data_IF_546478010779
#
_entry.id   IF_546478010779
#
_cell.length_a   1.000
_cell.length_b   1.000
_cell.length_c   1.000
_cell.angle_alpha   90.00
_cell.angle_beta   90.00
_cell.angle_gamma   90.00
#
_symmetry.space_group_name_H-M   'P 1'
#
loop_
_entity.id
_entity.type
_entity.pdbx_description
1 polymer ?
#
# COMPACT_ATOMS: atom_id res chain seq x y z
N UNK A 1 16.35 -13.16 0.36
CA UNK A 1 14.70 -13.50 1.35
C UNK A 1 13.99 -12.60 1.25
N UNK A 2 12.49 -13.15 1.50
CA UNK A 2 11.35 -12.38 0.91
C UNK A 2 11.41 -10.60 1.58
N UNK A 3 10.95 -9.57 1.05
CA UNK A 3 11.62 -8.50 2.03
C UNK A 3 10.03 -8.07 2.68
N UNK A 4 10.67 -7.38 3.86
CA UNK A 4 9.86 -6.87 5.32
C UNK A 4 8.97 -5.77 4.42
N UNK A 5 7.74 -5.86 4.65
CA UNK A 5 6.94 -4.49 4.74
C UNK A 5 7.10 -4.09 5.83
N UNK A 6 7.60 -2.52 5.82
CA UNK A 6 8.23 -1.18 6.91
C UNK A 6 9.34 -1.99 7.66
N UNK A 7 10.06 -2.60 7.34
CA UNK A 7 11.29 -3.37 7.94
C UNK A 7 11.31 -4.13 8.66
N UNK A 8 9.62 -4.97 9.15
CA UNK A 8 9.48 -5.78 9.91
C UNK A 8 9.23 -7.21 9.83
N UNK A 9 10.91 -7.38 9.71
CA UNK A 9 11.64 -9.23 9.53
C UNK A 9 10.59 -9.90 10.55
N UNK A 10 10.77 -9.29 11.95
CA UNK A 10 10.45 -10.28 12.78
C UNK A 10 9.04 -9.81 13.91
N UNK A 11 7.88 -9.93 14.03
CA UNK A 11 6.73 -8.96 14.79
C UNK A 11 7.06 -9.57 16.04
N UNK A 12 6.47 -8.94 17.14
CA UNK A 12 5.85 -9.40 18.77
C UNK A 12 5.68 -10.75 18.79
N UNK A 13 4.89 -11.38 17.88
CA UNK A 13 4.18 -12.69 17.65
C UNK A 13 5.32 -13.62 16.58
N UNK A 14 6.28 -13.24 16.55
CA UNK A 14 7.20 -13.51 15.32
C UNK A 14 6.53 -13.88 14.29
N UNK A 15 6.12 -13.09 13.40
CA UNK A 15 5.22 -12.83 12.58
C UNK A 15 6.17 -11.86 11.34
N UNK A 16 6.81 -12.35 10.23
CA UNK A 16 7.30 -11.24 8.82
C UNK A 16 5.67 -10.37 8.49
N UNK A 17 6.24 -8.82 8.73
CA UNK A 17 5.25 -8.48 7.36
C UNK A 17 5.28 -7.96 6.18
N UNK A 18 4.40 -8.69 5.42
CA UNK A 18 4.16 -8.31 3.86
C UNK A 18 3.55 -7.57 3.04
N UNK A 19 4.12 -7.19 2.55
CA UNK A 19 2.99 -6.18 1.48
C UNK A 19 1.66 -7.17 0.88
N UNK A 20 0.65 -6.75 1.32
CA UNK A 20 -0.98 -7.13 0.61
C UNK A 20 -0.86 -6.65 -0.50
N UNK A 21 -0.37 -5.91 -1.42
CA UNK A 21 -0.53 -5.23 -2.42
C UNK A 21 0.55 -6.24 -3.62
N UNK A 22 0.11 -6.64 -4.87
CA UNK A 22 1.18 -7.17 -5.35
C UNK A 22 1.68 -5.49 -6.26
N UNK A 23 2.00 -5.99 -7.87
CA UNK A 23 3.24 -5.11 -8.66
C UNK A 23 2.05 -4.24 -9.00
N UNK A 24 0.57 -4.91 -9.60
CA UNK A 24 -0.63 -3.73 -9.93
C UNK A 24 -1.34 -2.80 -8.76
N UNK A 25 -1.14 -3.57 -7.68
CA UNK A 25 -1.70 -2.53 -6.74
C UNK A 25 -0.82 -2.05 -5.99
N UNK A 26 0.73 -1.90 -6.22
CA UNK A 26 1.77 -1.21 -6.04
C UNK A 26 1.62 0.13 -6.46
N UNK A 27 1.53 -0.51 -8.00
CA UNK A 27 1.57 0.83 -9.34
C UNK A 27 -0.03 1.81 -8.93
N UNK A 28 -1.10 1.27 -8.33
CA UNK A 28 -2.17 1.82 -8.15
C UNK A 28 -1.84 2.85 -7.06
N UNK A 29 -1.14 2.37 -5.98
CA UNK A 29 -1.10 3.44 -4.81
C UNK A 29 -0.17 4.75 -4.90
N UNK A 30 1.17 4.28 -5.62
CA UNK A 30 2.08 5.43 -6.33
C UNK A 30 1.04 6.39 -7.24
N UNK A 31 0.19 6.11 -7.88
CA UNK A 31 -0.58 6.92 -9.21
C UNK A 31 -1.49 7.86 -8.03
N UNK A 32 -2.26 7.27 -7.44
CA UNK A 32 -3.18 7.77 -6.21
C UNK A 32 -2.11 8.97 -5.58
N UNK A 33 -0.79 8.62 -5.17
CA UNK A 33 0.07 9.40 -4.07
C UNK A 33 0.50 10.84 -5.38
N UNK A 34 1.27 10.77 -6.50
CA UNK A 34 1.33 11.55 -7.92
C UNK A 34 0.15 12.26 -7.92
N UNK A 35 -0.93 11.87 -8.14
CA UNK A 35 -2.18 12.42 -8.81
C UNK A 35 -3.23 13.47 -7.40
N UNK A 36 -3.14 12.60 -6.31
CA UNK A 36 -3.99 13.47 -5.17
C UNK A 36 -3.30 14.13 -3.80
N UNK A 37 -1.99 13.57 -3.89
CA UNK A 37 -0.87 13.84 -3.24
C UNK A 37 -1.07 13.74 -1.55
N UNK A 38 -1.90 12.68 -1.95
CA UNK A 38 -1.75 11.68 -0.57
C UNK A 38 -0.66 11.01 -0.08
N UNK A 39 -0.68 11.01 1.45
CA UNK A 39 0.53 10.03 1.86
C UNK A 39 0.46 8.31 1.82
N UNK A 40 1.74 8.05 0.86
CA UNK A 40 2.18 6.93 0.59
C UNK A 40 0.78 5.71 1.34
N UNK A 41 0.91 5.90 2.42
CA UNK A 41 0.55 4.84 3.74
C UNK A 41 -0.82 4.87 3.27
N UNK A 42 -1.72 5.83 3.33
CA UNK A 42 -3.17 6.37 2.61
C UNK A 42 -3.46 5.78 1.26
N UNK A 43 -2.43 6.44 0.65
CA UNK A 43 -2.84 5.93 -0.60
C UNK A 43 -3.31 4.22 -0.98
N UNK A 44 -1.57 3.53 -0.32
CA UNK A 44 -1.64 1.84 -0.60
C UNK A 44 -2.60 1.08 0.11
N UNK A 45 -3.62 2.26 1.32
CA UNK A 45 -4.50 1.41 1.98
C UNK A 45 -6.09 1.68 0.79
N UNK A 46 -5.69 2.56 -0.04
CA UNK A 46 -6.97 2.76 -0.60
C UNK A 46 -6.56 1.15 -1.49
N UNK A 47 -5.41 1.36 -2.32
CA UNK A 47 -5.12 1.03 -3.20
C UNK A 47 -5.78 -1.06 -3.32
N UNK A 48 -4.76 -1.13 -1.75
CA UNK A 48 -5.47 -2.49 -1.19
C UNK A 48 -6.76 -2.50 -0.86
N UNK A 49 -7.70 -1.53 -0.90
CA UNK A 49 -8.89 -1.98 -0.90
C UNK A 49 -9.93 -1.82 -2.34
N UNK A 50 -8.98 -2.05 -3.51
CA UNK A 50 -9.56 -1.92 -4.52
C UNK A 50 -9.93 -0.67 -4.62
N UNK A 51 -9.75 0.66 -4.28
CA UNK A 51 -9.83 1.83 -5.01
C UNK A 51 -9.36 2.34 -6.07
N UNK A 52 -9.72 2.55 -7.36
CA UNK A 52 -9.01 3.39 -8.55
C UNK A 52 -8.75 4.93 -7.85
N UNK A 53 -7.55 5.49 -9.04
CA UNK A 53 -7.22 6.75 -8.96
C UNK A 53 -8.38 7.17 -9.04
N UNK A 54 -9.49 7.44 -9.86
CA UNK A 54 -10.65 8.00 -10.41
C UNK A 54 -11.83 8.17 -9.23
N UNK A 55 -11.71 6.78 -8.51
CA UNK A 55 -12.69 7.09 -7.61
C UNK A 55 -12.28 7.51 -6.35
N UNK A 56 -10.42 8.24 -6.10
CA UNK A 56 -10.15 8.78 -5.02
C UNK A 56 -10.89 9.42 -4.29
N UNK A 57 -11.17 10.81 -5.07
CA UNK A 57 -12.22 11.70 -4.79
C UNK A 57 -13.45 11.75 -3.69
N UNK A 58 -13.82 10.39 -3.86
CA UNK A 58 -15.15 9.92 -2.90
C UNK A 58 -14.92 9.31 -1.50
N UNK A 59 -13.64 9.11 -1.28
CA UNK A 59 -13.50 8.80 -0.66
C UNK A 59 -12.96 9.91 0.97
#
# INVERSE_FOLDING_TARGET
MPQAFLGVARSFTDKLWRTRLDARGAATALAIVQRHQLPELLARVLAGRGVDIDAVPDF
#
